data_IF_750436143081
#
_entry.id   IF_750436143081
#
_cell.length_a   1.000
_cell.length_b   1.000
_cell.length_c   1.000
_cell.angle_alpha   90.00
_cell.angle_beta   90.00
_cell.angle_gamma   90.00
#
_symmetry.space_group_name_H-M   'P 1'
#
loop_
_entity.id
_entity.type
_entity.pdbx_description
1 polymer ?
#
# COMPACT_ATOMS: atom_id res chain seq x y z
N UNK A 1 17.60 -14.24 -18.83
CA UNK A 1 16.67 -15.36 -17.65
C UNK A 1 15.60 -15.41 -18.35
N UNK A 2 14.54 -16.39 -18.89
CA UNK A 2 13.69 -15.79 -19.04
C UNK A 2 12.47 -15.97 -17.89
N UNK A 3 11.89 -14.78 -18.11
CA UNK A 3 10.93 -14.23 -16.84
C UNK A 3 9.55 -15.50 -17.49
N UNK A 4 8.87 -16.28 -16.81
CA UNK A 4 7.97 -17.27 -16.68
C UNK A 4 6.82 -16.96 -15.96
N UNK A 5 6.01 -16.33 -17.17
CA UNK A 5 4.80 -15.82 -16.58
C UNK A 5 3.85 -16.62 -16.06
N UNK A 6 3.14 -17.01 -15.14
CA UNK A 6 2.50 -17.68 -14.62
C UNK A 6 1.05 -17.85 -15.50
N UNK A 7 0.69 -18.70 -16.12
CA UNK A 7 -0.45 -19.15 -16.99
C UNK A 7 -1.91 -19.10 -15.75
N UNK A 8 -1.59 -19.36 -14.31
CA UNK A 8 -2.70 -19.60 -13.56
C UNK A 8 -3.83 -18.59 -13.43
N UNK A 9 -4.97 -18.65 -13.60
CA UNK A 9 -5.99 -17.73 -13.27
C UNK A 9 -5.36 -16.84 -11.50
N UNK A 10 -5.47 -16.50 -11.10
CA UNK A 10 -5.04 -15.10 -9.89
C UNK A 10 -6.38 -15.45 -8.69
N UNK A 11 -5.79 -15.99 -7.90
CA UNK A 11 -6.73 -16.02 -6.91
C UNK A 11 -7.84 -15.13 -6.31
N UNK A 12 -9.18 -15.69 -6.39
CA UNK A 12 -10.07 -14.48 -5.86
C UNK A 12 -9.37 -13.76 -4.49
N UNK A 13 -8.94 -14.57 -3.58
CA UNK A 13 -8.00 -13.89 -2.89
C UNK A 13 -7.22 -12.41 -3.48
N UNK A 14 -6.00 -12.65 -4.15
CA UNK A 14 -5.18 -11.78 -4.63
C UNK A 14 -6.18 -10.68 -5.39
N UNK A 15 -7.44 -11.28 -6.05
CA UNK A 15 -7.99 -10.25 -7.05
C UNK A 15 -9.07 -9.57 -6.22
N UNK A 16 -8.95 -9.58 -4.66
CA UNK A 16 -10.27 -9.09 -3.30
C UNK A 16 -9.56 -8.76 -2.93
N UNK A 17 -7.67 -8.58 -2.92
CA UNK A 17 -6.83 -7.86 -2.00
C UNK A 17 -7.67 -5.97 -1.42
N UNK A 18 -8.05 -6.02 -0.51
CA UNK A 18 -8.98 -4.99 -0.21
C UNK A 18 -10.21 -4.78 -0.73
N UNK A 19 -11.25 -5.87 -0.58
CA UNK A 19 -12.45 -5.50 -1.63
C UNK A 19 -13.38 -4.76 -0.64
N UNK A 20 -13.80 -5.55 0.61
CA UNK A 20 -14.70 -4.71 1.51
C UNK A 20 -14.35 -3.81 2.80
N UNK A 21 -13.55 -4.51 3.17
CA UNK A 21 -13.34 -3.87 4.50
C UNK A 21 -12.47 -2.55 4.08
N UNK A 22 -11.52 -2.21 2.94
CA UNK A 22 -10.88 -0.84 2.95
C UNK A 22 -12.05 -0.36 1.75
N UNK A 23 -13.09 -0.51 1.34
CA UNK A 23 -13.81 0.10 0.76
C UNK A 23 -14.99 1.36 1.63
N UNK A 24 -15.41 0.81 2.44
CA UNK A 24 -15.98 1.06 4.07
C UNK A 24 -15.14 2.02 4.91
N UNK A 25 -13.46 2.27 4.37
CA UNK A 25 -12.67 3.19 5.34
C UNK A 25 -11.84 2.20 6.49
N UNK A 26 -11.87 0.86 7.09
CA UNK A 26 -11.53 0.07 7.42
C UNK A 26 -9.65 -0.36 7.29
N UNK A 27 -9.14 0.55 7.09
CA UNK A 27 -7.61 0.21 6.82
C UNK A 27 -7.00 -0.37 7.61
N UNK A 28 -6.07 -0.80 6.98
CA UNK A 28 -5.03 -1.46 7.76
C UNK A 28 -4.08 -1.01 7.45
N UNK A 29 -2.86 0.36 8.13
CA UNK A 29 -2.07 1.18 8.05
C UNK A 29 -1.19 0.71 8.32
N UNK A 30 0.17 1.17 7.51
CA UNK A 30 1.32 0.19 8.29
C UNK A 30 2.38 1.37 8.06
N UNK A 31 3.55 1.80 8.62
CA UNK A 31 4.03 2.64 8.00
C UNK A 31 5.17 2.61 7.45
N UNK A 32 5.00 3.07 6.07
CA UNK A 32 6.40 2.95 4.68
C UNK A 32 7.51 3.79 5.49
N UNK A 33 8.37 2.91 5.98
CA UNK A 33 9.96 3.01 6.91
C UNK A 33 10.44 3.64 5.85
N UNK A 34 10.96 3.56 4.25
CA UNK A 34 11.59 3.64 3.12
C UNK A 34 11.38 5.40 2.67
N UNK A 35 10.46 5.79 3.24
CA UNK A 35 9.95 7.57 2.63
C UNK A 35 9.54 8.09 3.58
N UNK A 36 10.59 8.42 5.05
CA UNK A 36 10.22 9.20 5.80
C UNK A 36 10.96 10.71 5.81
N UNK A 37 11.47 10.70 4.81
CA UNK A 37 11.72 12.27 4.36
C UNK A 37 11.15 13.07 3.15
N UNK A 38 10.15 13.91 3.10
CA UNK A 38 9.59 14.44 2.31
C UNK A 38 10.65 15.97 1.34
N UNK A 39 11.18 15.46 0.57
CA UNK A 39 11.83 16.09 -0.24
C UNK A 39 11.75 17.35 -0.59
N UNK A 40 10.42 17.92 -0.95
CA UNK A 40 9.55 19.03 -1.34
C UNK A 40 9.34 20.06 0.20
N UNK A 41 8.77 19.78 0.92
CA UNK A 41 8.65 19.70 2.41
C UNK A 41 9.96 20.89 3.22
N UNK A 42 10.97 19.86 3.07
CA UNK A 42 12.32 19.73 3.73
C UNK A 42 11.69 18.85 5.10
N UNK A 43 10.60 18.44 5.38
CA UNK A 43 10.48 18.03 6.58
C UNK A 43 10.36 16.05 6.65
N UNK A 44 10.53 15.70 7.86
CA UNK A 44 10.40 14.40 8.06
C UNK A 44 8.55 14.24 8.17
N UNK A 45 8.36 13.22 6.93
CA UNK A 45 7.34 12.59 7.20
C UNK A 45 6.65 11.30 7.44
N UNK A 46 5.55 11.03 8.40
CA UNK A 46 5.20 9.63 8.26
C UNK A 46 4.27 9.26 7.09
N UNK A 47 4.59 8.38 6.26
CA UNK A 47 3.94 7.74 5.45
C UNK A 47 3.11 6.69 6.26
N UNK A 48 2.08 6.33 5.38
CA UNK A 48 0.89 5.42 5.74
C UNK A 48 1.09 4.51 4.58
N UNK A 49 0.88 3.30 4.53
CA UNK A 49 0.95 2.20 3.43
C UNK A 49 -0.48 1.58 4.07
N UNK A 50 -1.49 1.36 3.45
CA UNK A 50 -2.52 -0.01 3.63
C UNK A 50 -1.98 -1.06 2.92
N UNK A 51 -1.36 -1.90 3.80
CA UNK A 51 -1.36 -3.01 3.40
C UNK A 51 -1.89 -4.47 2.83
N UNK A 52 -3.25 -3.61 2.57
CA UNK A 52 -4.58 -4.48 1.94
C UNK A 52 -5.15 -3.85 0.26
N UNK A 53 -5.03 -3.15 0.41
CA UNK A 53 -5.34 -2.00 -0.89
C UNK A 53 -4.13 -1.10 -1.69
N UNK A 54 -3.05 -0.99 -0.99
CA UNK A 54 -1.72 0.12 -1.05
C UNK A 54 -2.07 1.27 -0.90
N UNK A 55 -3.09 2.08 -0.66
CA UNK A 55 -3.91 3.04 -0.48
C UNK A 55 -2.68 3.99 0.37
N UNK A 56 -2.16 5.27 0.14
CA UNK A 56 -0.85 5.90 1.08
C UNK A 56 -1.83 7.00 1.52
N UNK A 57 -1.27 7.27 3.03
CA UNK A 57 -1.64 8.44 3.59
C UNK A 57 -0.44 9.28 4.50
N UNK A 58 -0.10 10.45 3.73
CA UNK A 58 1.27 11.08 4.82
C UNK A 58 0.55 11.81 5.82
N UNK A 59 1.03 11.78 6.79
CA UNK A 59 0.88 12.48 8.20
C UNK A 59 2.17 13.31 8.35
N UNK A 60 2.21 14.62 8.21
CA UNK A 60 3.35 16.03 8.20
C UNK A 60 3.36 16.40 9.61
N UNK A 61 4.20 16.67 10.49
CA UNK A 61 3.87 17.25 11.79
C UNK A 61 4.36 18.63 11.92
#
# INVERSE_FOLDING_TARGET
>A
MADILPFRKPSPASRNKGGTLCRHGHHKWVVDKEKQFDVRQGKLVTRYRCSRCGKERVKAH
#
